data_IF_171416681216
#
_entry.id   IF_171416681216
#
_cell.length_a   1.000
_cell.length_b   1.000
_cell.length_c   1.000
_cell.angle_alpha   90.00
_cell.angle_beta   90.00
_cell.angle_gamma   90.00
#
_symmetry.space_group_name_H-M   'P 1'
#
loop_
_entity.id
_entity.type
_entity.pdbx_description
1 polymer ?
#
# COMPACT_ATOMS: atom_id res chain seq x y z
N UNK A 1 18.34 -16.45 -15.62
CA UNK A 1 17.57 -15.39 -15.19
C UNK A 1 15.99 -15.40 -15.67
N UNK A 2 15.15 -16.20 -14.90
CA UNK A 2 14.14 -15.54 -14.86
C UNK A 2 13.50 -15.93 -13.50
N UNK A 3 11.64 -15.02 -13.23
CA UNK A 3 11.13 -15.48 -12.44
C UNK A 3 10.55 -14.86 -11.16
N UNK A 4 10.78 -12.90 -11.49
CA UNK A 4 9.89 -12.32 -10.68
C UNK A 4 8.43 -12.42 -11.43
N UNK A 5 8.07 -13.53 -11.63
CA UNK A 5 6.56 -13.47 -12.21
C UNK A 5 5.12 -13.99 -11.27
N UNK A 6 5.68 -14.31 -10.19
CA UNK A 6 4.59 -15.22 -9.49
C UNK A 6 4.89 -14.89 -8.31
N UNK A 7 4.30 -13.74 -7.72
CA UNK A 7 3.99 -13.71 -6.28
C UNK A 7 2.60 -12.80 -6.27
N UNK A 8 1.97 -12.49 -6.79
CA UNK A 8 0.45 -12.20 -6.33
C UNK A 8 -0.44 -13.22 -6.40
N UNK A 9 0.07 -13.81 -4.90
CA UNK A 9 -1.01 -14.88 -4.12
C UNK A 9 -1.97 -14.07 -4.72
N UNK A 10 -3.08 -14.48 -5.23
CA UNK A 10 -4.74 -14.44 -4.49
C UNK A 10 -5.19 -14.24 -3.11
N UNK A 11 -4.21 -13.27 -2.31
CA UNK A 11 -4.55 -12.98 -0.57
C UNK A 11 -6.07 -12.69 -0.74
N UNK A 12 -6.48 -13.67 0.40
CA UNK A 12 -7.69 -13.27 0.72
C UNK A 12 -8.32 -12.21 1.04
N UNK A 13 -9.19 -11.91 1.13
CA UNK A 13 -9.99 -10.49 1.80
C UNK A 13 -9.08 -10.21 3.36
N UNK A 14 -9.21 -11.24 3.86
CA UNK A 14 -8.63 -11.24 5.07
C UNK A 14 -6.81 -11.06 5.66
N UNK A 15 -6.44 -11.07 4.33
CA UNK A 15 -4.92 -11.28 4.35
C UNK A 15 -4.48 -10.09 4.38
N UNK A 16 -2.99 -9.69 5.23
CA UNK A 16 -2.15 -8.69 4.70
C UNK A 16 -1.81 -8.13 3.84
N UNK A 17 -2.11 -7.29 3.18
CA UNK A 17 -1.92 -6.49 1.34
C UNK A 17 -1.32 -5.63 1.38
N UNK A 18 -0.70 -4.53 2.70
CA UNK A 18 0.09 -3.72 2.64
C UNK A 18 2.17 -4.18 2.21
N UNK A 19 2.35 -3.78 1.01
CA UNK A 19 3.61 -3.93 0.70
C UNK A 19 3.80 -4.78 -0.01
N UNK A 20 5.19 -4.42 -0.88
CA UNK A 20 5.82 -5.35 -2.09
C UNK A 20 6.35 -6.83 -1.78
N UNK A 21 6.71 -7.30 -1.33
CA UNK A 21 7.45 -8.82 -1.40
C UNK A 21 7.89 -8.71 0.16
N UNK A 22 8.31 -9.89 0.78
CA UNK A 22 8.84 -10.46 2.16
C UNK A 22 9.15 -9.06 2.81
N UNK A 23 10.05 -8.49 2.65
CA UNK A 23 10.58 -7.50 3.54
C UNK A 23 9.77 -6.43 4.02
N UNK A 24 8.96 -5.88 2.62
CA UNK A 24 8.58 -4.51 2.76
C UNK A 24 6.93 -4.67 3.48
N UNK A 25 6.86 -5.90 3.33
CA UNK A 25 5.03 -6.60 3.84
C UNK A 25 5.37 -6.97 5.45
N UNK A 26 6.67 -7.04 5.97
CA UNK A 26 6.74 -7.18 7.26
C UNK A 26 6.90 -6.16 7.94
N UNK A 27 7.92 -4.99 7.50
CA UNK A 27 8.20 -3.70 8.04
C UNK A 27 6.61 -2.84 7.92
N UNK A 28 6.05 -3.07 7.12
CA UNK A 28 4.40 -2.53 6.94
C UNK A 28 3.64 -2.85 8.25
N UNK A 29 3.99 -4.38 8.48
CA UNK A 29 3.13 -5.04 9.30
C UNK A 29 3.40 -4.59 10.69
N UNK A 30 4.90 -4.63 11.13
CA UNK A 30 4.86 -4.00 12.37
C UNK A 30 4.96 -2.09 13.02
N UNK A 31 5.41 -1.53 11.75
CA UNK A 31 4.81 -0.38 11.91
C UNK A 31 3.29 0.00 12.22
N UNK A 32 2.46 -0.66 11.28
CA UNK A 32 1.29 -0.35 11.91
C UNK A 32 0.49 -1.16 12.96
N UNK A 33 1.57 -2.25 13.66
CA UNK A 33 1.23 -2.91 15.30
C UNK A 33 0.33 -2.34 15.85
N UNK A 34 0.63 -0.93 16.17
CA UNK A 34 0.09 -0.24 17.34
C UNK A 34 -1.25 0.50 16.89
N UNK A 35 -1.36 0.77 15.50
CA UNK A 35 -2.74 1.41 14.86
C UNK A 35 -3.66 0.40 14.50
N UNK A 36 -4.61 1.40 13.68
CA UNK A 36 -6.17 0.28 12.95
C UNK A 36 -5.57 0.01 11.79
N UNK A 37 -5.18 -1.56 12.06
CA UNK A 37 -4.31 -2.40 11.07
C UNK A 37 -5.01 -2.67 10.10
N UNK A 38 -6.71 -3.33 10.30
CA UNK A 38 -7.70 -3.18 9.57
C UNK A 38 -7.99 -2.51 8.59
N UNK A 39 -7.95 -0.94 9.19
CA UNK A 39 -8.02 0.10 8.45
C UNK A 39 -7.37 0.42 6.98
N UNK A 40 -6.41 0.60 7.45
CA UNK A 40 -4.70 0.36 6.72
C UNK A 40 -4.74 -0.91 5.95
N UNK A 41 -4.71 -2.18 5.86
CA UNK A 41 -4.91 -2.83 5.33
C UNK A 41 -6.10 -3.26 4.48
N UNK A 42 -7.49 -1.91 4.67
CA UNK A 42 -8.04 -2.26 3.46
C UNK A 42 -7.55 -0.91 2.54
N UNK A 43 -7.08 -0.24 3.10
CA UNK A 43 -6.70 1.07 2.15
C UNK A 43 -5.76 0.64 1.15
N UNK A 44 -4.70 -0.44 1.66
CA UNK A 44 -3.72 -1.49 1.21
C UNK A 44 -4.29 -2.02 -0.28
N UNK A 45 -5.17 -2.95 0.11
CA UNK A 45 -5.91 -3.88 -0.51
C UNK A 45 -6.55 -2.99 -1.82
N UNK A 46 -7.16 -1.91 -1.43
CA UNK A 46 -7.45 -0.64 -2.65
C UNK A 46 -6.46 -0.15 -3.80
N UNK A 47 -5.59 -0.10 -2.91
CA UNK A 47 -4.54 0.61 -3.53
C UNK A 47 -3.71 -0.66 -4.44
N UNK A 48 -3.45 -1.70 -4.09
CA UNK A 48 -3.63 -3.20 -5.24
C UNK A 48 -4.55 -3.39 -6.15
N UNK A 49 -5.95 -2.86 -5.90
CA UNK A 49 -6.79 -3.62 -7.03
C UNK A 49 -6.56 -1.93 -8.19
N UNK A 50 -6.40 -0.54 -7.43
CA UNK A 50 -6.59 0.14 -8.05
C UNK A 50 -4.79 0.52 -9.25
N UNK A 51 -4.21 -0.46 -8.74
CA UNK A 51 -2.99 -0.38 -9.67
C UNK A 51 -3.24 -1.46 -10.34
N UNK A 52 -3.88 -1.68 -10.96
CA UNK A 52 -3.87 -3.08 -11.83
C UNK A 52 -2.98 -3.62 -12.80
N UNK A 53 -2.84 -4.61 -13.51
CA UNK A 53 -1.65 -5.29 -14.42
C UNK A 53 -1.01 -4.34 -15.72
N UNK A 54 -1.83 -3.23 -15.85
CA UNK A 54 -1.68 -1.83 -17.14
C UNK A 54 -2.08 -0.51 -16.78
N UNK A 55 -1.42 -0.44 -15.41
CA UNK A 55 -2.13 1.03 -14.95
C UNK A 55 -1.11 1.80 -15.63
N UNK A 56 -0.85 3.02 -16.85
CA UNK A 56 -0.04 3.53 -16.72
C UNK A 56 0.50 4.91 -15.79
N UNK A 57 1.60 5.48 -15.81
CA UNK A 57 1.77 6.28 -14.95
C UNK A 57 1.17 7.30 -14.16
N UNK A 58 -0.12 8.19 -14.89
CA UNK A 58 -1.04 8.75 -14.50
C UNK A 58 -2.31 7.88 -14.02
N UNK A 59 -2.40 6.61 -13.78
CA UNK A 59 -3.34 5.94 -13.59
C UNK A 59 -2.85 5.42 -12.04
N UNK A 60 -1.29 5.04 -12.17
CA UNK A 60 -0.51 4.47 -10.50
C UNK A 60 -0.45 6.30 -9.92
N UNK A 61 0.08 7.29 -10.05
CA UNK A 61 -0.48 8.78 -9.27
C UNK A 61 -1.85 8.84 -9.19
N UNK A 62 -2.83 8.49 -9.74
CA UNK A 62 -4.45 8.50 -9.20
C UNK A 62 -4.61 7.46 -8.05
N UNK A 63 -4.00 6.51 -8.28
CA UNK A 63 -3.98 5.05 -7.23
C UNK A 63 -3.30 5.35 -6.66
N UNK A 64 -2.05 6.61 -6.35
CA UNK A 64 -1.45 6.94 -4.82
C UNK A 64 -2.50 8.06 -4.08
N UNK A 65 -2.89 8.76 -4.71
CA UNK A 65 -3.42 9.91 -4.35
C UNK A 65 -4.74 9.23 -3.34
N UNK A 66 -6.06 8.30 -4.35
CA UNK A 66 -6.47 7.98 -3.44
C UNK A 66 -6.25 6.90 -2.11
N UNK A 67 -5.09 6.36 -2.66
CA UNK A 67 -4.64 5.56 -1.35
C UNK A 67 -3.84 6.38 -0.22
N UNK A 68 -3.71 7.48 0.03
CA UNK A 68 -3.37 8.69 0.54
C UNK A 68 -4.43 9.33 1.23
N UNK A 69 -5.60 9.81 0.58
CA UNK A 69 -6.57 10.16 0.97
C UNK A 69 -7.50 9.08 2.12
N UNK A 70 -7.23 7.52 1.75
CA UNK A 70 -7.75 6.30 2.55
C UNK A 70 -7.12 6.53 4.22
N UNK A 71 -6.15 6.46 4.16
CA UNK A 71 -5.30 6.50 4.98
C UNK A 71 -5.75 7.90 6.00
N UNK A 72 -5.86 9.32 5.24
CA UNK A 72 -6.15 10.22 5.48
C UNK A 72 -6.90 10.42 6.58
N UNK A 73 -8.43 9.51 5.93
CA UNK A 73 -9.66 9.63 6.78
C UNK A 73 -9.70 8.54 7.68
N UNK A 74 -8.48 7.85 8.33
CA UNK A 74 -8.90 6.58 9.41
C UNK A 74 -8.61 7.81 10.73
N UNK A 75 -9.60 7.62 11.40
CA UNK A 75 -9.28 8.42 12.76
C UNK A 75 -8.35 8.19 13.54
N UNK A 76 -7.17 8.02 13.54
CA UNK A 76 -6.18 8.00 14.31
C UNK A 76 -4.93 9.21 14.13
N UNK A 77 -4.22 9.88 15.22
CA UNK A 77 -3.22 10.80 15.32
C UNK A 77 -1.91 10.62 14.46
N UNK A 78 -2.18 9.15 15.03
CA UNK A 78 -0.49 8.10 14.91
C UNK A 78 -0.52 8.20 12.99
N UNK A 79 -1.66 7.41 12.68
CA UNK A 79 -1.80 7.47 11.28
C UNK A 79 -1.55 8.54 10.11
N UNK A 80 -2.05 9.90 10.93
CA UNK A 80 -2.10 10.49 10.50
C UNK A 80 -0.31 11.64 10.58
N UNK A 81 -0.12 11.41 11.25
CA UNK A 81 1.35 11.79 11.72
C UNK A 81 2.72 11.04 11.46
N UNK A 82 2.60 10.06 11.48
CA UNK A 82 3.00 8.88 10.88
C UNK A 82 3.32 8.02 9.93
N UNK A 83 2.04 7.16 9.78
CA UNK A 83 1.71 6.24 8.56
C UNK A 83 1.52 6.47 7.27
N UNK A 84 0.84 7.70 7.35
CA UNK A 84 0.11 8.44 6.02
C UNK A 84 1.66 9.04 5.40
N UNK A 85 2.22 9.59 5.96
CA UNK A 85 3.44 10.40 5.39
C UNK A 85 4.21 9.46 4.46
N UNK A 86 4.69 8.25 5.46
CA UNK A 86 5.56 7.01 4.94
C UNK A 86 4.83 6.64 3.76
N UNK A 87 3.70 6.10 3.76
CA UNK A 87 3.55 5.36 3.03
C UNK A 87 3.37 6.04 1.36
N UNK A 88 2.82 7.24 1.76
CA UNK A 88 2.32 8.14 0.87
C UNK A 88 3.89 8.47 -0.12
N UNK A 89 5.13 8.51 0.59
CA UNK A 89 6.18 9.06 -0.25
C UNK A 89 6.94 8.03 -0.74
N UNK A 90 6.85 6.51 0.02
CA UNK A 90 7.01 5.47 -0.93
C UNK A 90 6.29 5.06 -2.17
N UNK A 91 4.78 4.90 -2.30
CA UNK A 91 4.70 5.02 -3.21
C UNK A 91 4.17 5.52 -4.44
N UNK A 92 4.35 7.06 -3.66
CA UNK A 92 4.98 7.89 -4.82
C UNK A 92 6.23 8.11 -5.18
N UNK A 93 6.92 7.66 -4.65
CA UNK A 93 8.45 7.95 -5.05
C UNK A 93 8.33 6.17 -5.86
N UNK A 94 8.13 5.27 -5.65
CA UNK A 94 7.85 3.89 -6.46
C UNK A 94 6.95 4.52 -7.91
N UNK A 95 6.41 5.09 -7.73
CA UNK A 95 5.58 5.78 -8.92
C UNK A 95 6.47 6.41 -9.90
N UNK A 96 6.78 6.86 -9.33
CA UNK A 96 8.24 7.84 -10.18
C UNK A 96 9.56 7.61 -10.97
N UNK A 97 9.80 6.17 -9.89
CA UNK A 97 11.55 5.66 -10.17
C UNK A 97 11.12 4.35 -11.24
N UNK A 98 9.66 4.21 -11.42
CA UNK A 98 9.38 2.73 -12.23
C UNK A 98 8.52 2.58 -13.05
#
# INVERSE_FOLDING_TARGET
>A
RPSERSFRFRRSSDDWHCGIGYVSTNIAYYMTYFSEQREINKCCLQHDNDIGERTNFLGQMNADRKFCSCLDNIASRYIGWCVSPVFCTITRAYTFFH
#
